data_IF_337949605427
#
_entry.id   IF_337949605427
#
_cell.length_a   1.000
_cell.length_b   1.000
_cell.length_c   1.000
_cell.angle_alpha   90.00
_cell.angle_beta   90.00
_cell.angle_gamma   90.00
#
_symmetry.space_group_name_H-M   'P 1'
#
loop_
_entity.id
_entity.type
_entity.pdbx_description
1 polymer ?
#
# COMPACT_ATOMS: atom_id res chain seq x y z
N UNK A 1 8.92 -0.46 -11.64
CA UNK A 1 8.33 0.74 -11.70
C UNK A 1 8.29 1.94 -10.51
N UNK A 2 7.07 1.49 -9.37
CA UNK A 2 6.68 2.35 -8.26
C UNK A 2 8.01 2.20 -6.96
N UNK A 3 8.86 1.19 -7.44
CA UNK A 3 9.87 1.22 -6.37
C UNK A 3 10.95 1.90 -7.31
N UNK A 4 11.57 2.25 -8.10
CA UNK A 4 12.68 2.49 -8.86
C UNK A 4 11.86 4.34 -9.06
N UNK A 5 10.77 4.86 -9.43
CA UNK A 5 10.68 5.93 -8.73
C UNK A 5 10.81 6.44 -7.09
N UNK A 6 10.18 5.38 -6.48
CA UNK A 6 10.42 5.69 -4.90
C UNK A 6 12.51 5.61 -4.95
N UNK A 7 12.80 5.03 -5.93
CA UNK A 7 14.43 5.42 -5.19
C UNK A 7 15.07 6.46 -5.76
N UNK A 8 14.64 6.70 -7.00
CA UNK A 8 14.57 7.90 -7.82
C UNK A 8 14.62 9.38 -7.71
N UNK A 9 13.02 9.70 -6.81
CA UNK A 9 12.90 10.37 -5.40
C UNK A 9 13.91 11.11 -4.83
N UNK A 10 14.60 10.29 -3.77
CA UNK A 10 14.68 10.69 -2.56
C UNK A 10 15.01 11.50 -1.88
N UNK A 11 13.57 11.43 -1.54
CA UNK A 11 12.70 12.15 -0.49
C UNK A 11 12.05 11.32 0.72
N UNK A 12 12.32 12.16 1.66
CA UNK A 12 12.27 11.44 3.06
C UNK A 12 10.27 11.96 3.35
N UNK A 13 10.14 12.61 2.55
CA UNK A 13 8.64 13.12 2.57
C UNK A 13 7.50 12.19 1.88
N UNK A 14 8.65 11.39 1.24
CA UNK A 14 7.85 10.43 -0.18
C UNK A 14 7.25 8.87 0.88
N UNK A 15 6.17 8.77 0.48
CA UNK A 15 5.68 6.87 0.96
C UNK A 15 6.15 6.01 0.18
N UNK A 16 6.52 6.54 -1.31
CA UNK A 16 7.22 5.56 -2.18
C UNK A 16 8.67 5.39 -1.76
N UNK A 17 9.68 6.10 -1.14
CA UNK A 17 11.04 6.31 -0.64
C UNK A 17 11.07 5.66 0.60
N UNK A 18 10.02 5.51 1.40
CA UNK A 18 9.85 4.25 2.58
C UNK A 18 9.91 3.13 2.36
N UNK A 19 8.68 2.74 1.48
CA UNK A 19 8.36 1.56 0.71
C UNK A 19 9.48 0.86 0.29
N UNK A 20 10.07 2.05 -0.72
CA UNK A 20 11.37 1.44 -1.04
C UNK A 20 12.41 0.92 -0.72
N UNK A 21 12.69 1.73 0.72
CA UNK A 21 13.67 1.92 1.28
C UNK A 21 13.77 0.72 2.41
N UNK A 22 12.63 0.03 2.57
CA UNK A 22 12.08 -0.99 3.31
C UNK A 22 11.56 -2.21 2.99
N UNK A 23 11.77 -2.45 1.53
CA UNK A 23 11.19 -3.32 0.81
C UNK A 23 9.97 -4.01 0.82
N UNK A 24 9.36 -2.90 0.96
CA UNK A 24 7.82 -3.40 0.88
C UNK A 24 7.15 -3.09 -0.63
N UNK A 25 7.16 -3.95 -1.04
CA UNK A 25 6.18 -3.81 -2.40
C UNK A 25 4.96 -3.08 -2.52
N UNK A 26 4.35 -1.86 -3.43
CA UNK A 26 3.57 -1.16 -4.09
C UNK A 26 3.47 -1.67 -4.78
N UNK A 27 1.64 -2.19 -4.97
CA UNK A 27 1.06 -2.65 -6.48
C UNK A 27 -0.06 -1.41 -6.32
N UNK A 28 -0.48 -1.30 -7.90
CA UNK A 28 -1.09 -0.42 -8.62
C UNK A 28 -1.34 -1.09 -9.80
N UNK A 29 -2.11 -1.64 -9.91
CA UNK A 29 -2.64 -2.29 -11.52
C UNK A 29 -2.93 -1.36 -12.92
N UNK A 30 -3.58 -0.28 -12.06
CA UNK A 30 -3.98 0.72 -12.64
C UNK A 30 -3.33 2.02 -12.84
N UNK A 31 -1.85 1.71 -12.85
CA UNK A 31 -0.97 2.73 -12.53
C UNK A 31 -1.09 4.08 -13.96
N UNK A 32 -1.67 3.43 -15.05
CA UNK A 32 -1.75 4.35 -16.69
C UNK A 32 -2.94 5.24 -16.01
N UNK A 33 -3.55 4.96 -14.94
CA UNK A 33 -5.12 5.80 -14.96
C UNK A 33 -4.73 6.95 -14.35
N UNK A 34 -3.90 7.46 -14.29
CA UNK A 34 -3.77 8.84 -13.86
C UNK A 34 -2.26 9.57 -14.42
N UNK A 35 -2.04 11.06 -14.05
CA UNK A 35 -0.97 11.61 -14.97
C UNK A 35 0.62 10.84 -15.23
N UNK A 36 1.13 9.68 -14.70
CA UNK A 36 1.97 8.94 -15.13
C UNK A 36 1.73 8.30 -16.07
N UNK A 37 0.17 7.77 -16.35
CA UNK A 37 -0.43 7.24 -17.53
C UNK A 37 0.17 8.50 -18.67
N UNK A 38 -0.88 9.60 -18.67
CA UNK A 38 -0.22 10.55 -20.03
C UNK A 38 0.94 11.13 -20.13
N UNK A 39 2.03 10.82 -19.62
CA UNK A 39 3.59 10.97 -19.22
C UNK A 39 4.18 9.64 -20.20
N UNK A 40 3.87 8.42 -19.81
CA UNK A 40 4.04 7.17 -20.30
C UNK A 40 3.16 7.33 -22.07
N UNK A 41 2.21 7.64 -21.86
CA UNK A 41 1.72 7.90 -23.59
C UNK A 41 2.25 8.99 -24.43
N UNK A 42 2.71 10.12 -23.78
CA UNK A 42 3.70 10.94 -24.31
C UNK A 42 5.19 10.27 -24.82
N UNK A 43 5.36 9.63 -23.74
CA UNK A 43 6.91 9.04 -24.03
C UNK A 43 6.85 8.00 -24.91
N UNK A 44 5.70 6.77 -24.97
CA UNK A 44 5.12 5.88 -25.76
C UNK A 44 5.46 6.54 -27.44
N UNK A 45 4.78 7.66 -27.45
CA UNK A 45 4.48 8.76 -28.87
C UNK A 45 5.80 9.32 -29.73
N UNK A 46 6.49 9.28 -28.28
CA UNK A 46 8.10 9.74 -29.14
C UNK A 46 9.42 8.45 -28.60
N UNK A 47 9.17 8.04 -27.95
CA UNK A 47 10.29 6.68 -28.00
C UNK A 47 9.82 5.62 -27.92
N UNK A 48 9.61 4.61 -28.76
CA UNK A 48 9.06 3.43 -29.03
C UNK A 48 7.78 1.96 -27.85
N UNK A 49 7.78 3.04 -26.93
CA UNK A 49 6.94 2.64 -25.38
C UNK A 49 7.28 2.17 -24.46
N UNK A 50 7.00 1.84 -23.61
CA UNK A 50 7.91 1.13 -22.24
C UNK A 50 6.68 -0.01 -21.89
N UNK A 51 7.01 -1.28 -21.95
CA UNK A 51 6.32 -2.62 -21.53
C UNK A 51 5.91 -2.65 -20.35
N UNK A 52 4.71 -1.97 -19.59
CA UNK A 52 4.34 -2.40 -18.34
C UNK A 52 3.50 -3.58 -18.63
N UNK A 53 4.52 -4.96 -18.01
CA UNK A 53 3.24 -6.23 -17.81
C UNK A 53 2.71 -6.03 -16.71
N UNK A 54 1.35 -6.34 -16.84
CA UNK A 54 0.46 -6.36 -15.18
C UNK A 54 -0.33 -7.47 -14.95
N UNK A 55 -0.19 -8.25 -16.26
CA UNK A 55 -0.43 -9.46 -15.57
C UNK A 55 0.72 -10.41 -14.61
N UNK A 56 1.71 -9.98 -14.79
CA UNK A 56 3.15 -10.13 -13.60
C UNK A 56 2.24 -9.47 -12.18
N UNK A 57 1.79 -8.61 -12.10
CA UNK A 57 1.17 -7.98 -10.75
C UNK A 57 -0.22 -9.12 -10.54
N UNK A 58 -0.57 -9.45 -11.29
CA UNK A 58 -2.12 -9.93 -10.79
C UNK A 58 -1.78 -11.53 -10.19
N UNK A 59 -0.92 -12.24 -10.83
CA UNK A 59 -0.09 -13.35 -10.07
C UNK A 59 0.35 -13.49 -8.71
N UNK A 60 0.86 -12.02 -8.27
CA UNK A 60 1.39 -11.76 -6.90
C UNK A 60 0.25 -11.49 -6.05
N UNK A 61 -1.33 -10.92 -6.52
CA UNK A 61 -2.34 -10.01 -5.92
C UNK A 61 -3.73 -10.60 -6.42
N UNK A 62 -4.07 -12.01 -5.51
CA UNK A 62 -5.54 -11.90 -5.64
C UNK A 62 -6.51 -10.99 -5.18
N UNK A 63 -6.88 -10.22 -5.95
CA UNK A 63 -7.96 -8.82 -5.90
C UNK A 63 -8.97 -9.00 -6.47
N UNK A 64 -10.08 -8.67 -6.51
CA UNK A 64 -11.37 -8.28 -7.15
C UNK A 64 -12.17 -7.14 -7.05
N UNK A 65 -12.23 -5.98 -7.47
CA UNK A 65 -12.67 -4.78 -7.20
C UNK A 65 -14.33 -4.98 -6.80
N UNK A 66 -14.57 -4.58 -5.11
CA UNK A 66 -15.93 -4.93 -4.50
C UNK A 66 -15.98 -3.48 -3.46
N UNK A 67 -16.05 -2.40 -4.36
CA UNK A 67 -15.91 -1.50 -3.18
C UNK A 67 -16.86 -0.85 -2.47
N UNK A 68 -18.06 -1.82 -1.80
CA UNK A 68 -18.60 -1.83 -1.45
C UNK A 68 -19.49 -3.31 -0.67
N UNK A 69 -18.57 -4.05 -0.13
CA UNK A 69 -18.75 -5.77 -0.27
C UNK A 69 -18.91 -5.90 1.54
N UNK A 70 -19.78 -6.50 2.14
CA UNK A 70 -19.52 -6.89 3.62
C UNK A 70 -18.58 -7.78 3.45
N UNK A 71 -17.64 -7.61 5.32
CA UNK A 71 -17.27 -8.75 5.43
C UNK A 71 -17.42 -10.01 5.22
N UNK A 72 -18.88 -10.69 5.23
CA UNK A 72 -19.37 -11.18 5.00
C UNK A 72 -19.40 -12.08 3.66
N UNK A 73 -19.01 -11.30 2.62
CA UNK A 73 -18.80 -11.49 1.41
C UNK A 73 -17.74 -11.98 0.97
N UNK A 74 -16.64 -11.18 1.74
CA UNK A 74 -15.50 -11.65 1.51
C UNK A 74 -14.99 -12.93 2.15
N UNK A 75 -15.62 -13.05 3.23
CA UNK A 75 -15.84 -14.79 3.76
C UNK A 75 -16.36 -15.75 3.05
N UNK A 76 -17.58 -15.35 2.42
CA UNK A 76 -18.13 -16.42 1.33
C UNK A 76 -17.13 -17.03 0.61
N UNK A 77 -16.31 -15.79 -0.38
CA UNK A 77 -15.42 -16.08 -1.07
C UNK A 77 -14.17 -17.18 -1.35
N UNK A 78 -14.21 -17.02 0.71
CA UNK A 78 -12.88 -17.23 1.29
C UNK A 78 -11.48 -16.64 1.42
N UNK A 79 -11.90 -15.19 0.52
CA UNK A 79 -10.67 -14.43 1.07
C UNK A 79 -10.54 -13.43 2.66
N UNK A 80 -11.33 -13.57 3.67
CA UNK A 80 -11.12 -13.90 4.97
C UNK A 80 -11.57 -15.29 5.55
N UNK A 81 -10.36 -15.67 6.62
CA UNK A 81 -10.74 -17.01 7.47
C UNK A 81 -11.76 -16.77 7.72
N UNK A 82 -12.92 -18.16 8.06
CA UNK A 82 -14.31 -17.93 8.51
C UNK A 82 -14.26 -18.08 10.36
N UNK A 83 -12.98 -17.98 10.70
CA UNK A 83 -12.64 -18.08 12.01
C UNK A 83 -12.06 -16.13 12.55
N UNK A 84 -11.63 -15.23 11.22
CA UNK A 84 -11.28 -13.92 11.53
C UNK A 84 -12.32 -12.96 11.85
N UNK A 85 -11.91 -12.32 12.69
CA UNK A 85 -12.61 -11.12 13.33
C UNK A 85 -12.77 -10.27 12.70
N UNK A 86 -13.39 -9.56 11.68
CA UNK A 86 -13.08 -8.72 10.62
C UNK A 86 -14.36 -7.20 11.40
N UNK A 87 -13.74 -6.06 11.55
CA UNK A 87 -14.15 -4.44 11.55
C UNK A 87 -14.40 -4.17 10.59
N UNK A 88 -16.07 -3.74 10.18
CA UNK A 88 -15.98 -2.31 8.94
C UNK A 88 -16.16 -0.86 9.85
N UNK A 89 -15.56 -0.39 9.80
CA UNK A 89 -16.24 1.15 10.15
C UNK A 89 -16.57 2.18 9.15
N UNK A 90 -18.18 2.37 9.61
CA UNK A 90 -18.20 3.64 8.44
C UNK A 90 -18.28 4.57 8.83
N UNK A 91 -16.88 5.25 8.75
CA UNK A 91 -16.60 7.06 8.81
C UNK A 91 -15.74 6.96 7.53
N UNK A 92 -15.04 8.61 7.60
CA UNK A 92 -14.68 8.71 6.54
C UNK A 92 -13.37 8.51 6.72
N UNK A 93 -12.06 8.31 5.89
CA UNK A 93 -10.97 7.71 6.19
C UNK A 93 -10.05 8.99 7.11
N UNK A 94 -10.19 10.35 6.69
CA UNK A 94 -9.68 11.42 7.11
C UNK A 94 -9.85 11.80 8.56
N UNK A 95 -10.75 11.71 9.34
CA UNK A 95 -11.18 11.11 10.13
C UNK A 95 -10.91 10.26 11.17
N UNK A 96 -10.85 9.31 10.83
CA UNK A 96 -10.79 7.71 11.52
C UNK A 96 -9.59 7.13 11.63
N UNK A 97 -8.58 7.47 10.42
CA UNK A 97 -7.53 7.14 10.14
C UNK A 97 -6.34 7.45 11.25
N UNK A 98 -6.27 8.76 11.02
CA UNK A 98 -5.16 9.36 12.32
C UNK A 98 -5.61 8.92 13.74
N UNK A 99 -6.24 8.52 14.33
CA UNK A 99 -6.43 8.14 15.47
C UNK A 99 -6.61 7.02 15.07
N UNK A 100 -6.51 6.01 14.69
CA UNK A 100 -6.15 4.70 14.97
C UNK A 100 -4.62 4.52 14.69
N UNK A 101 -4.08 5.27 13.88
CA UNK A 101 -2.92 5.34 13.49
C UNK A 101 -2.02 5.72 15.06
N UNK A 102 -2.43 6.64 15.77
CA UNK A 102 -2.50 6.95 16.91
C UNK A 102 -2.20 5.97 17.69
N UNK A 103 -3.66 5.67 18.20
CA UNK A 103 -3.69 4.56 18.76
C UNK A 103 -3.12 3.25 19.02
N UNK A 104 -2.71 2.64 17.64
CA UNK A 104 -2.41 1.04 17.12
C UNK A 104 -1.00 1.45 17.25
N UNK A 105 0.03 1.94 15.84
CA UNK A 105 1.28 1.91 15.33
C UNK A 105 1.69 2.71 16.15
N UNK A 106 1.63 3.95 16.51
CA UNK A 106 2.14 5.02 17.35
C UNK A 106 2.70 4.75 18.19
N UNK A 107 1.49 4.40 19.36
CA UNK A 107 2.06 3.32 20.81
C UNK A 107 2.25 2.06 20.34
N UNK A 108 2.94 1.42 19.74
CA UNK A 108 3.87 0.60 19.37
C UNK A 108 4.84 0.68 19.34
N UNK A 109 5.53 1.70 18.35
CA UNK A 109 6.56 2.24 18.24
C UNK A 109 7.04 2.90 19.36
N UNK A 110 6.01 3.68 19.81
CA UNK A 110 7.22 4.45 21.17
C UNK A 110 7.04 3.44 22.68
N UNK A 111 6.55 2.42 22.70
CA UNK A 111 6.56 1.18 23.40
C UNK A 111 7.71 0.43 23.44
N UNK A 112 8.17 0.00 22.19
CA UNK A 112 9.41 -0.51 21.65
C UNK A 112 10.36 0.02 21.86
N UNK A 113 10.30 1.25 21.38
CA UNK A 113 11.77 2.11 21.53
C UNK A 113 11.83 2.38 23.21
N UNK A 114 10.94 2.48 23.94
CA UNK A 114 10.96 2.59 25.51
C UNK A 114 11.68 1.12 26.14
N UNK A 115 10.84 0.22 25.39
CA UNK A 115 11.35 -1.06 25.77
C UNK A 115 12.89 -1.33 25.41
N UNK A 116 13.80 -1.12 24.10
CA UNK A 116 14.94 -1.26 23.81
C UNK A 116 15.85 -0.04 25.12
N UNK A 117 15.11 1.60 25.54
CA UNK A 117 15.76 1.99 26.62
C UNK A 117 16.12 1.61 27.46
N UNK A 118 15.23 0.73 28.16
CA UNK A 118 14.78 0.14 28.96
C UNK A 118 15.49 -1.43 29.43
N UNK A 119 15.82 -1.88 28.49
CA UNK A 119 16.46 -3.23 28.41
C UNK A 119 17.92 -3.47 27.65
N UNK A 120 18.40 -1.93 27.22
CA UNK A 120 19.92 -1.93 26.92
C UNK A 120 20.61 -3.14 25.88
N UNK A 121 19.67 -3.41 25.32
CA UNK A 121 20.76 -3.75 23.56
C UNK A 121 20.38 -3.02 22.55
N UNK A 122 21.69 -2.12 22.83
CA UNK A 122 22.17 -1.31 21.87
C UNK A 122 22.91 -2.10 20.42
#
# INVERSE_FOLDING_TARGET
LIAELGAHINDESSICYWANRNNIPIFCPALTDGSLGDMLYFHSVRNNGIKLDIVEVRSRLSLRPDSGARPDEAVSWGKIKSNAESVKVFADASLVFPLIVARTFAKYVIDRKRDKLVNGTA
#
